data_IF_886831884633
#
_entry.id   IF_886831884633
#
_cell.length_a   1.000
_cell.length_b   1.000
_cell.length_c   1.000
_cell.angle_alpha   90.00
_cell.angle_beta   90.00
_cell.angle_gamma   90.00
#
_symmetry.space_group_name_H-M   'P 1'
#
loop_
_entity.id
_entity.type
_entity.pdbx_description
1 polymer ?
#
# COMPACT_ATOMS: atom_id res chain seq x y z
N UNK A 1 -8.00 9.38 -10.74
CA UNK A 1 -8.37 8.50 -9.72
C UNK A 1 -6.88 8.21 -9.10
N UNK A 2 -6.60 8.00 -7.96
CA UNK A 2 -5.17 7.46 -7.79
C UNK A 2 -4.91 6.25 -7.37
N UNK A 3 -4.06 5.23 -8.12
CA UNK A 3 -4.07 3.82 -7.97
C UNK A 3 -3.20 3.49 -6.92
N UNK A 4 -2.74 2.91 -6.37
CA UNK A 4 -1.81 2.51 -5.12
C UNK A 4 -1.50 0.67 -5.56
N UNK A 5 -0.39 0.40 -6.02
CA UNK A 5 -0.09 -0.76 -6.18
C UNK A 5 0.44 -1.35 -4.62
N UNK A 6 -0.67 -2.76 -4.92
CA UNK A 6 -1.14 -3.54 -3.48
C UNK A 6 -0.10 -5.05 -3.63
N UNK A 7 -0.13 -5.16 -5.04
CA UNK A 7 0.45 -6.68 -4.82
C UNK A 7 0.53 -6.85 -6.85
N UNK A 8 0.67 -8.54 -7.07
CA UNK A 8 0.44 -8.82 -8.31
C UNK A 8 -0.17 -10.42 -8.09
N UNK A 9 -0.81 -10.85 -8.84
CA UNK A 9 -1.51 -12.08 -8.71
C UNK A 9 -0.26 -12.75 -10.08
N UNK A 10 -0.25 -13.72 -9.30
CA UNK A 10 1.15 -14.78 -9.59
C UNK A 10 0.39 -15.82 -9.80
N UNK A 11 -0.79 -16.50 -9.23
CA UNK A 11 -1.16 -17.63 -9.71
C UNK A 11 -2.45 -17.95 -9.62
N UNK A 12 -3.33 -19.14 -9.76
CA UNK A 12 -4.69 -19.85 -9.62
C UNK A 12 -4.65 -20.37 -8.52
N UNK A 13 -5.52 -21.00 -8.49
CA UNK A 13 -5.51 -21.53 -7.27
C UNK A 13 -6.79 -22.75 -6.84
N UNK A 14 -6.77 -24.07 -7.44
CA UNK A 14 -7.83 -24.87 -7.88
C UNK A 14 -8.94 -24.29 -8.82
N UNK A 15 -9.65 -25.32 -8.71
CA UNK A 15 -11.24 -24.90 -9.78
C UNK A 15 -12.09 -23.72 -9.40
N UNK A 16 -11.99 -23.14 -8.81
CA UNK A 16 -13.24 -22.62 -8.20
C UNK A 16 -12.87 -20.83 -8.10
N UNK A 17 -12.16 -20.90 -8.74
CA UNK A 17 -11.52 -19.19 -9.14
C UNK A 17 -10.41 -18.26 -8.07
N UNK A 18 -10.62 -19.34 -7.31
CA UNK A 18 -9.13 -18.39 -5.97
C UNK A 18 -8.49 -18.04 -6.65
N UNK A 19 -7.62 -17.06 -6.58
CA UNK A 19 -6.30 -15.91 -7.21
C UNK A 19 -5.36 -16.34 -5.87
N UNK A 20 -4.34 -16.30 -6.23
CA UNK A 20 -2.91 -16.10 -5.71
C UNK A 20 -2.20 -14.54 -6.07
N UNK A 21 -2.19 -14.45 -4.45
CA UNK A 21 -1.65 -11.97 -4.52
C UNK A 21 -0.51 -12.86 -3.74
N UNK A 22 0.80 -12.25 -4.58
CA UNK A 22 2.18 -11.99 -4.01
C UNK A 22 1.96 -10.07 -3.24
N UNK A 23 2.10 -9.97 -2.06
CA UNK A 23 2.04 -8.77 -1.44
C UNK A 23 2.85 -8.30 -0.44
N UNK A 24 3.63 -7.16 -0.99
CA UNK A 24 4.55 -7.16 0.31
C UNK A 24 3.73 -5.39 0.85
N UNK A 25 2.87 -5.00 0.38
CA UNK A 25 1.97 -3.91 1.27
C UNK A 25 1.79 -4.02 2.59
N UNK A 26 1.80 -2.96 3.37
CA UNK A 26 1.88 -2.75 4.92
C UNK A 26 0.55 -2.81 5.49
N UNK A 27 -0.34 -2.37 4.61
CA UNK A 27 -1.84 -2.51 5.25
C UNK A 27 -2.79 -3.24 4.29
N UNK A 28 -1.74 -4.46 4.13
CA UNK A 28 -2.61 -5.54 3.98
C UNK A 28 -4.14 -5.83 4.72
N UNK A 29 -4.07 -5.63 5.88
CA UNK A 29 -5.48 -5.96 6.68
C UNK A 29 -6.59 -4.55 5.81
N UNK A 30 -6.24 -3.81 5.55
CA UNK A 30 -7.27 -2.75 5.44
C UNK A 30 -7.54 -2.90 3.64
N UNK A 31 -7.31 -3.98 2.42
CA UNK A 31 -6.90 -4.13 1.19
C UNK A 31 -7.51 -5.52 1.23
N UNK A 32 -6.69 -6.66 1.90
CA UNK A 32 -7.87 -7.71 1.63
C UNK A 32 -8.61 -8.29 2.52
N UNK A 33 -10.17 -7.79 2.39
CA UNK A 33 -11.12 -7.60 3.42
C UNK A 33 -12.34 -8.35 2.07
N UNK A 34 -13.13 -8.90 2.76
CA UNK A 34 -14.39 -9.24 1.99
C UNK A 34 -15.05 -7.59 1.75
N UNK A 35 -15.56 -7.63 0.52
CA UNK A 35 -16.40 -6.44 0.14
C UNK A 35 -15.65 -5.02 -0.66
N UNK A 36 -13.92 -5.23 0.32
CA UNK A 36 -13.35 -4.38 -0.56
C UNK A 36 -13.10 -4.91 -2.30
N UNK A 37 -13.33 -3.35 -3.05
CA UNK A 37 -12.97 -3.29 -4.57
C UNK A 37 -11.31 -3.39 -4.73
N UNK A 38 -11.00 -4.40 -5.63
CA UNK A 38 -9.02 -3.78 -6.05
C UNK A 38 -9.51 -4.09 -7.68
N UNK A 39 -8.61 -3.30 -8.08
CA UNK A 39 -8.17 -2.87 -9.97
C UNK A 39 -7.25 -3.73 -10.23
N UNK A 40 -7.87 -4.75 -11.27
CA UNK A 40 -6.61 -5.24 -11.77
C UNK A 40 -6.21 -4.81 -13.29
N UNK A 41 -4.64 -5.08 -13.65
CA UNK A 41 -3.71 -4.98 -14.62
C UNK A 41 -4.38 -3.22 -15.22
N UNK A 42 -3.41 -2.86 -16.36
CA UNK A 42 -3.51 -1.56 -17.35
C UNK A 42 -4.91 -1.26 -17.08
N UNK A 43 -5.49 -1.59 -17.36
CA UNK A 43 -7.50 -0.90 -17.82
C UNK A 43 -7.73 -0.61 -16.21
N UNK A 44 -7.34 -1.15 -15.12
CA UNK A 44 -7.64 -1.16 -13.60
C UNK A 44 -9.24 -1.53 -13.94
N UNK A 45 -9.49 -2.84 -14.64
CA UNK A 45 -11.09 -3.97 -14.68
C UNK A 45 -10.80 -4.26 -12.71
N UNK A 46 -11.98 -3.53 -12.51
CA UNK A 46 -12.76 -3.93 -10.92
C UNK A 46 -13.17 -4.69 -10.49
N UNK A 47 -12.37 -5.99 -9.40
CA UNK A 47 -13.63 -6.39 -8.51
C UNK A 47 -13.58 -6.69 -7.16
N UNK A 48 -14.74 -7.11 -6.76
CA UNK A 48 -15.05 -7.09 -5.13
C UNK A 48 -15.00 -8.38 -4.92
N UNK A 49 -13.80 -8.35 -3.66
CA UNK A 49 -13.60 -9.50 -2.91
C UNK A 49 -14.57 -10.22 -2.12
N UNK A 50 -15.20 -11.64 -2.55
CA UNK A 50 -15.90 -11.93 -1.78
C UNK A 50 -15.29 -13.17 -0.95
N UNK A 51 -13.99 -13.77 -1.02
CA UNK A 51 -13.51 -14.27 0.23
C UNK A 51 -11.81 -14.06 0.07
N UNK A 52 -10.94 -14.25 1.63
CA UNK A 52 -9.72 -14.28 1.25
C UNK A 52 -9.53 -15.05 2.53
N UNK A 53 -8.48 -15.17 2.72
CA UNK A 53 -7.43 -16.23 3.53
C UNK A 53 -6.19 -16.13 3.20
N UNK A 54 -5.06 -15.93 4.39
CA UNK A 54 -3.37 -16.23 4.04
C UNK A 54 -3.37 -17.50 4.20
N UNK A 55 -2.68 -18.02 3.27
CA UNK A 55 -1.89 -19.32 2.58
C UNK A 55 -0.42 -19.69 2.23
N UNK A 56 0.22 -20.02 3.00
CA UNK A 56 1.49 -19.88 3.10
C UNK A 56 2.34 -18.66 3.00
N UNK A 57 3.03 -17.89 1.90
CA UNK A 57 3.03 -16.57 1.77
C UNK A 57 2.05 -15.90 0.83
N UNK A 58 0.98 -16.29 0.22
CA UNK A 58 0.21 -15.90 -0.49
C UNK A 58 -1.14 -15.13 0.02
N UNK A 59 -1.61 -13.96 -0.29
CA UNK A 59 -3.09 -13.44 -0.58
C UNK A 59 -3.77 -14.02 -1.05
N UNK A 60 -4.61 -14.75 -0.86
CA UNK A 60 -5.52 -15.77 -1.36
C UNK A 60 -7.41 -15.07 -1.50
N UNK A 61 -7.23 -14.87 -2.64
CA UNK A 61 -8.61 -14.31 -2.80
C UNK A 61 -9.90 -14.79 -3.70
N UNK A 62 -10.90 -14.53 -3.59
CA UNK A 62 -11.84 -15.09 -4.58
C UNK A 62 -12.79 -13.92 -5.11
N UNK A 63 -13.27 -13.50 -6.20
CA UNK A 63 -14.14 -12.26 -6.60
C UNK A 63 -15.31 -12.20 -6.74
N UNK A 64 -16.36 -11.80 -6.01
CA UNK A 64 -17.86 -12.06 -6.48
C UNK A 64 -18.12 -12.30 -7.92
N UNK A 65 -19.00 -12.99 -8.01
CA UNK A 65 -19.58 -13.61 -9.67
C UNK A 65 -18.63 -14.19 -10.65
N UNK A 66 -17.34 -14.86 -9.34
CA UNK A 66 -16.32 -15.40 -10.28
C UNK A 66 -16.07 -16.86 -9.29
N UNK A 67 -16.52 -17.74 -9.81
CA UNK A 67 -16.45 -19.28 -9.61
C UNK A 67 -16.08 -20.07 -10.02
N UNK A 68 -15.61 -19.95 -11.27
CA UNK A 68 -14.38 -20.92 -11.49
C UNK A 68 -13.07 -20.24 -12.29
N UNK A 69 -12.83 -21.16 -12.72
CA UNK A 69 -10.96 -21.02 -12.65
C UNK A 69 -10.91 -20.18 -14.37
N UNK A 70 -11.34 -20.57 -14.79
CA UNK A 70 -11.61 -20.30 -16.29
C UNK A 70 -11.99 -19.04 -16.56
N UNK A 71 -12.70 -18.51 -15.61
CA UNK A 71 -12.96 -17.01 -15.84
C UNK A 71 -11.40 -16.31 -14.95
N UNK A 72 -10.81 -16.37 -14.62
CA UNK A 72 -10.09 -15.77 -13.79
C UNK A 72 -8.44 -15.61 -14.66
N UNK A 73 -8.62 -17.03 -15.23
CA UNK A 73 -7.12 -17.10 -15.89
C UNK A 73 -6.53 -15.85 -16.27
N UNK A 74 -6.98 -15.20 -16.91
CA UNK A 74 -6.38 -14.16 -17.98
C UNK A 74 -5.72 -12.91 -16.59
N UNK A 75 -6.29 -12.78 -15.54
CA UNK A 75 -5.75 -12.22 -14.67
C UNK A 75 -3.88 -12.52 -14.00
N UNK A 76 -3.89 -14.06 -14.16
CA UNK A 76 -2.58 -14.04 -13.92
C UNK A 76 -1.39 -13.21 -14.45
N UNK A 77 -0.44 -12.51 -13.62
CA UNK A 77 0.71 -12.22 -13.81
C UNK A 77 0.29 -10.44 -13.98
N UNK A 78 -0.63 -10.14 -13.74
CA UNK A 78 -1.51 -8.69 -13.96
C UNK A 78 -1.23 -8.03 -12.05
N UNK A 79 -1.16 -6.60 -12.16
CA UNK A 79 -0.54 -6.07 -10.45
C UNK A 79 -2.20 -5.45 -10.20
N UNK A 80 -2.32 -6.04 -8.91
CA UNK A 80 -3.67 -5.36 -8.00
C UNK A 80 -3.15 -3.89 -7.05
N UNK A 81 -4.12 -3.02 -7.54
CA UNK A 81 -4.00 -1.85 -7.43
C UNK A 81 -5.48 -1.62 -6.45
N UNK A 82 -5.24 -0.85 -5.09
CA UNK A 82 -6.86 -0.05 -4.89
C UNK A 82 -6.56 1.34 -5.04
N UNK A 83 -7.74 1.97 -4.85
CA UNK A 83 -7.60 3.41 -5.30
C UNK A 83 -7.68 3.88 -3.29
N UNK A 84 -6.27 5.16 -3.89
CA UNK A 84 -6.16 5.95 -2.74
C UNK A 84 -7.02 6.45 -1.84
N UNK A 85 -8.19 6.79 -2.49
CA UNK A 85 -9.35 7.59 -1.52
C UNK A 85 -9.98 6.51 -0.78
N UNK A 86 -10.33 5.02 -1.36
CA UNK A 86 -10.92 4.27 -0.25
C UNK A 86 -9.92 3.63 0.30
N UNK A 87 -8.40 4.02 0.70
CA UNK A 87 -7.71 3.23 1.28
C UNK A 87 -7.66 3.97 2.71
N UNK A 88 -8.87 3.45 3.53
CA UNK A 88 -8.80 4.20 5.55
C UNK A 88 -8.22 3.41 5.93
N UNK A 89 -6.82 4.33 6.57
CA UNK A 89 -5.82 3.25 7.98
C UNK A 89 -6.46 4.24 9.31
N UNK A 90 -6.42 3.13 10.43
CA UNK A 90 -6.45 3.53 11.94
C UNK A 90 -6.03 4.96 12.05
N UNK A 91 -6.51 5.30 12.86
CA UNK A 91 -6.59 6.51 13.71
C UNK A 91 -5.76 7.71 12.86
N UNK A 92 -6.23 7.91 11.54
CA UNK A 92 -6.27 9.04 10.74
C UNK A 92 -4.94 9.01 10.31
N UNK A 93 -4.10 7.54 10.50
CA UNK A 93 -2.51 8.05 9.66
C UNK A 93 -2.76 7.78 8.30
N UNK A 94 -1.74 8.42 7.79
CA UNK A 94 -1.90 9.16 6.26
C UNK A 94 -0.95 8.24 5.93
N UNK A 95 -1.23 7.77 4.79
CA UNK A 95 -0.80 6.69 3.83
C UNK A 95 0.72 7.58 3.30
N UNK A 96 1.53 6.38 3.86
CA UNK A 96 2.81 7.15 3.50
C UNK A 96 3.25 8.04 1.78
N UNK A 97 3.08 7.04 0.83
CA UNK A 97 3.17 7.37 -0.49
C UNK A 97 2.32 8.50 -0.73
N UNK A 98 1.63 8.78 -0.16
CA UNK A 98 1.02 10.40 -0.28
C UNK A 98 1.67 11.23 0.34
N UNK A 99 2.42 11.17 0.91
CA UNK A 99 3.60 12.42 1.36
C UNK A 99 4.81 12.69 0.25
N UNK A 100 4.92 12.00 -0.33
CA UNK A 100 5.77 12.16 -1.97
C UNK A 100 5.67 13.51 -2.17
N UNK A 101 6.61 14.32 -2.52
CA UNK A 101 6.66 15.55 -2.78
C UNK A 101 6.28 16.74 -1.48
N UNK A 102 5.74 16.61 -0.30
CA UNK A 102 5.58 17.09 0.44
C UNK A 102 7.03 17.47 1.15
N UNK A 103 7.06 19.52 1.75
CA UNK A 103 8.39 19.38 2.07
C UNK A 103 8.31 18.87 3.71
N UNK A 104 9.72 18.74 3.77
CA UNK A 104 10.03 17.98 5.31
C UNK A 104 10.64 19.04 6.00
N UNK A 105 10.43 19.16 7.24
CA UNK A 105 11.12 19.80 8.60
C UNK A 105 11.99 19.31 9.71
N UNK A 106 12.84 19.11 9.41
CA UNK A 106 13.61 18.69 10.67
C UNK A 106 13.59 19.77 12.26
N UNK A 107 13.35 19.47 13.29
CA UNK A 107 12.93 20.57 13.65
C UNK A 107 12.63 21.70 13.14
N UNK A 108 12.81 23.28 13.61
CA UNK A 108 13.02 24.54 12.78
C UNK A 108 13.37 24.15 11.77
N UNK A 109 14.55 23.21 10.74
CA UNK A 109 15.01 23.56 9.44
C UNK A 109 14.41 22.88 8.28
N UNK A 110 13.95 23.33 7.55
CA UNK A 110 13.61 22.92 5.70
C UNK A 110 15.01 21.58 5.28
N UNK A 111 14.50 20.66 5.33
CA UNK A 111 15.88 19.66 5.06
C UNK A 111 15.38 19.25 3.09
N UNK A 112 14.22 19.54 2.68
CA UNK A 112 14.04 19.38 1.18
C UNK A 112 12.71 18.87 1.65
N UNK A 113 12.31 18.17 -0.03
CA UNK A 113 11.14 17.42 -0.61
C UNK A 113 11.26 16.01 -0.03
N UNK A 114 10.17 15.42 0.36
CA UNK A 114 9.56 13.72 0.39
C UNK A 114 10.04 13.33 -0.92
N UNK A 115 11.02 12.22 -1.22
CA UNK A 115 11.23 12.25 -2.41
C UNK A 115 11.11 10.80 -2.88
N UNK A 116 10.63 9.96 -1.84
CA UNK A 116 10.76 8.65 -1.97
C UNK A 116 10.20 7.69 -0.60
N UNK A 117 9.25 6.71 -1.06
CA UNK A 117 9.16 5.77 0.76
C UNK A 117 9.78 4.55 0.38
N UNK A 118 10.54 3.91 1.28
CA UNK A 118 11.19 2.74 1.25
C UNK A 118 10.61 1.84 2.25
N UNK A 119 10.09 1.02 1.64
CA UNK A 119 9.52 -0.14 2.33
C UNK A 119 10.11 -0.64 3.52
N UNK A 120 10.97 -0.96 4.45
CA UNK A 120 11.50 -1.60 5.14
C UNK A 120 10.68 -2.47 6.31
N UNK A 121 11.56 -3.69 7.01
CA UNK A 121 10.44 -4.19 7.55
C UNK A 121 9.77 -3.83 9.14
N UNK A 122 10.84 -2.69 9.43
CA UNK A 122 10.33 -2.01 10.53
C UNK A 122 9.35 -1.21 10.72
N UNK A 123 9.17 -0.39 9.58
CA UNK A 123 8.12 0.79 9.35
C UNK A 123 8.77 1.20 7.82
N UNK A 124 7.71 2.00 7.61
CA UNK A 124 8.24 2.72 6.08
C UNK A 124 9.13 3.67 6.24
N UNK A 125 9.66 4.22 5.09
CA UNK A 125 11.26 5.27 5.41
C UNK A 125 10.57 6.33 4.77
N UNK A 126 10.72 7.55 5.24
CA UNK A 126 10.65 8.77 4.06
C UNK A 126 12.43 8.94 3.41
N UNK A 127 12.34 9.40 2.40
CA UNK A 127 13.83 9.70 1.57
C UNK A 127 13.60 10.91 1.74
N UNK A 128 14.79 12.14 2.21
CA UNK A 128 14.39 13.51 1.56
C UNK A 128 16.59 13.74 1.53
N UNK A 129 16.71 13.52 0.39
CA UNK A 129 17.87 13.33 -0.30
C UNK A 129 18.45 12.05 0.62
N UNK A 130 19.92 12.57 1.36
CA UNK A 130 20.42 11.33 2.56
C UNK A 130 19.87 11.02 3.06
N UNK A 131 18.66 11.98 3.71
CA UNK A 131 18.47 12.08 4.79
C UNK A 131 17.33 10.57 4.76
N UNK A 132 17.30 9.44 6.22
CA UNK A 132 16.35 8.57 6.11
C UNK A 132 15.63 8.79 7.46
N UNK A 133 14.19 8.69 6.69
CA UNK A 133 13.08 9.85 8.34
C UNK A 133 12.32 8.16 8.63
N UNK A 134 12.43 7.50 9.74
CA UNK A 134 11.40 6.50 9.84
C UNK A 134 10.08 6.83 10.03
N UNK A 135 8.88 6.68 9.61
CA UNK A 135 7.61 6.66 9.52
C UNK A 135 6.83 6.07 10.63
N UNK A 136 6.98 6.70 12.11
CA UNK A 136 6.31 6.24 12.96
C UNK A 136 6.44 7.75 14.07
N UNK A 137 5.29 7.14 14.75
CA UNK A 137 4.86 8.22 15.62
C UNK A 137 6.26 9.17 16.83
N UNK A 138 7.38 8.35 16.92
CA UNK A 138 8.55 8.57 17.87
C UNK A 138 9.33 9.72 16.56
N UNK A 139 9.10 9.62 15.49
CA UNK A 139 9.79 11.18 14.86
C UNK A 139 8.58 11.93 14.30
N UNK A 140 7.85 11.48 14.23
CA UNK A 140 6.60 12.33 13.08
C UNK A 140 5.87 13.60 14.49
N UNK A 141 5.98 14.71 14.24
CA UNK A 141 5.28 15.32 14.89
C UNK A 141 4.07 15.62 14.35
N UNK A 142 3.84 16.25 13.24
CA UNK A 142 3.07 16.31 12.42
C UNK A 142 2.63 16.34 11.26
N UNK A 143 1.68 16.16 10.26
CA UNK A 143 1.99 16.35 8.94
C UNK A 143 0.49 17.48 9.17
N UNK A 144 0.38 18.48 8.12
CA UNK A 144 -0.51 19.25 7.67
C UNK A 144 0.22 20.35 6.36
N UNK A 145 -0.70 20.91 6.08
CA UNK A 145 -0.96 22.10 4.78
C UNK A 145 0.45 21.67 4.00
N UNK A 146 0.62 19.90 3.67
CA UNK A 146 1.77 19.70 2.22
C UNK A 146 3.06 19.67 3.24
N UNK A 147 3.27 19.85 4.74
CA UNK A 147 4.01 19.53 5.21
C UNK A 147 4.42 18.72 6.10
N UNK A 148 5.37 18.16 6.31
CA UNK A 148 5.88 17.19 7.26
C UNK A 148 6.86 17.53 8.48
N UNK A 149 6.79 17.18 9.65
CA UNK A 149 7.58 17.87 10.98
C UNK A 149 7.94 16.76 11.48
N UNK A 150 9.24 16.68 11.92
CA UNK A 150 9.91 15.76 12.13
C UNK A 150 10.61 16.27 13.61
N UNK A 151 10.96 15.47 14.21
CA UNK A 151 11.59 15.91 15.32
C UNK A 151 13.05 15.78 15.58
N UNK A 152 13.66 16.89 16.22
CA UNK A 152 15.28 17.18 15.69
C UNK A 152 15.94 15.93 16.92
N UNK A 153 16.05 14.70 16.31
CA UNK A 153 16.51 13.25 16.78
C UNK A 153 18.05 13.86 16.56
N UNK A 154 18.99 13.39 17.60
CA UNK A 154 20.49 13.59 17.44
C UNK A 154 20.80 12.07 16.72
N UNK A 155 21.73 12.23 15.35
CA UNK A 155 22.41 11.63 14.44
C UNK A 155 21.15 11.46 12.98
N UNK A 156 20.09 12.10 13.40
CA UNK A 156 18.95 12.12 11.72
C UNK A 156 19.63 12.52 10.60
N UNK A 157 20.25 13.75 11.05
CA UNK A 157 20.80 14.58 10.18
C UNK A 157 22.04 15.18 10.23
#
# INVERSE_FOLDING_TARGET
MKFINVGKIVNTHGIKGEIRILSKFRHKDKVFVKGNKLYVGKKKEDFIINSYRYHKIFDMVTFEGFTNINEVLYLKGEFVYVNEEDLILDNNEIYSGKLIGYDCYVGDKYIGKIEEVLNEPASDVLKVGKVLIPYVKEFIIKIEDNKVYVKDVRGLI
#
